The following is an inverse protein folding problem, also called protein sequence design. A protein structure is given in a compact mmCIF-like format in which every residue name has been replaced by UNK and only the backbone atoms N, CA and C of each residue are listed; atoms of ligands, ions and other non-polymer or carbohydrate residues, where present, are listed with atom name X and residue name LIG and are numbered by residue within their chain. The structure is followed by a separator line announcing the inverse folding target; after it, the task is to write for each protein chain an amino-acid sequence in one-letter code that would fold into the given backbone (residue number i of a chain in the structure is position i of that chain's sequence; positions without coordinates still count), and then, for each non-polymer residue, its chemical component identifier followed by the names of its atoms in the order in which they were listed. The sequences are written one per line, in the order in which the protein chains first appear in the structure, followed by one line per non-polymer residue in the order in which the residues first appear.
data_IF_510731941060
#
_entry.id   IF_510731941060
#
_cell.length_a   1.000
_cell.length_b   1.000
_cell.length_c   1.000
_cell.angle_alpha   90.00
_cell.angle_beta   90.00
_cell.angle_gamma   90.00
#
_symmetry.space_group_name_H-M   'P 1'
#
loop_
_entity.id
_entity.type
_entity.pdbx_description
1 polymer ?
#
# COMPACT_ATOMS: atom_id res chain seq x y z
N UNK A 1 -24.07 -42.54 -26.97
CA UNK A 1 -23.27 -42.52 -25.38
C UNK A 1 -21.52 -42.63 -25.40
N UNK A 2 -21.60 -43.74 -25.52
CA UNK A 2 -19.94 -43.92 -25.86
C UNK A 2 -19.14 -43.33 -26.35
N UNK A 3 -19.15 -42.64 -27.48
CA UNK A 3 -18.46 -42.02 -28.47
C UNK A 3 -18.45 -40.42 -28.12
N UNK A 4 -19.71 -40.18 -27.09
CA UNK A 4 -19.61 -38.39 -26.67
C UNK A 4 -18.96 -38.28 -25.77
N UNK A 5 -19.09 -39.14 -24.57
CA UNK A 5 -17.84 -39.76 -23.41
C UNK A 5 -16.44 -39.66 -24.04
N UNK A 6 -16.02 -40.35 -24.96
CA UNK A 6 -14.60 -40.43 -25.47
C UNK A 6 -14.15 -39.17 -25.88
N UNK A 7 -15.52 -38.28 -26.64
CA UNK A 7 -14.96 -37.30 -27.14
C UNK A 7 -14.79 -36.04 -26.20
N UNK A 8 -15.35 -35.81 -24.71
CA UNK A 8 -15.60 -35.01 -23.96
C UNK A 8 -14.19 -35.36 -23.53
N UNK A 9 -13.59 -36.45 -23.07
CA UNK A 9 -12.48 -36.58 -22.44
C UNK A 9 -11.14 -36.62 -23.01
N UNK A 10 -11.30 -36.70 -24.32
CA UNK A 10 -10.28 -35.99 -25.19
C UNK A 10 -10.22 -34.72 -25.16
N UNK A 11 -11.21 -33.56 -25.10
CA UNK A 11 -11.45 -32.45 -25.19
C UNK A 11 -10.75 -31.79 -23.77
N UNK A 12 -11.11 -32.71 -22.45
CA UNK A 12 -10.57 -31.92 -21.43
C UNK A 12 -8.69 -32.61 -21.33
N UNK A 13 -8.50 -33.33 -21.86
CA UNK A 13 -6.61 -33.97 -21.97
C UNK A 13 -5.90 -32.81 -22.65
N UNK A 14 -6.91 -32.08 -23.47
CA UNK A 14 -6.39 -31.41 -24.69
C UNK A 14 -6.06 -30.19 -24.29
N UNK A 15 -7.06 -29.86 -23.70
CA UNK A 15 -7.39 -28.88 -22.86
C UNK A 15 -6.11 -28.65 -21.35
N UNK A 16 -6.10 -29.28 -20.67
CA UNK A 16 -5.42 -29.93 -19.65
C UNK A 16 -4.17 -29.67 -20.23
N UNK A 17 -3.44 -30.29 -21.08
CA UNK A 17 -2.40 -30.04 -21.53
C UNK A 17 -1.74 -29.03 -22.74
N UNK A 18 -2.39 -28.07 -23.07
CA UNK A 18 -2.43 -26.69 -23.27
C UNK A 18 -2.57 -25.73 -22.33
N UNK A 19 -3.11 -25.72 -20.89
CA UNK A 19 -2.72 -24.72 -19.84
C UNK A 19 -1.55 -25.22 -19.07
N UNK A 20 -0.81 -26.77 -19.14
CA UNK A 20 0.48 -27.28 -18.97
C UNK A 20 1.77 -26.49 -19.34
N UNK A 21 1.13 -26.49 -21.03
CA UNK A 21 2.23 -25.86 -21.66
C UNK A 21 2.23 -24.44 -21.43
N UNK A 22 1.03 -23.73 -21.58
CA UNK A 22 1.61 -22.11 -21.57
C UNK A 22 2.10 -22.40 -20.21
N UNK A 23 1.95 -22.68 -18.92
CA UNK A 23 2.74 -22.24 -17.45
C UNK A 23 3.95 -22.61 -17.82
N UNK A 24 4.14 -23.75 -18.64
CA UNK A 24 5.78 -23.81 -18.69
C UNK A 24 6.61 -23.14 -19.70
N UNK A 25 6.08 -22.21 -20.24
CA UNK A 25 6.41 -21.74 -21.50
C UNK A 25 7.68 -20.33 -20.70
N UNK A 26 9.00 -20.59 -20.97
CA UNK A 26 9.93 -19.68 -21.22
C UNK A 26 9.54 -17.75 -21.14
N UNK A 27 9.83 -17.61 -19.98
CA UNK A 27 9.71 -16.02 -20.47
C UNK A 27 10.75 -15.44 -20.40
N UNK A 28 12.13 -15.60 -19.95
CA UNK A 28 13.04 -15.57 -19.74
C UNK A 28 14.03 -15.86 -19.18
N UNK A 29 15.47 -15.30 -18.93
CA UNK A 29 16.49 -16.56 -18.04
C UNK A 29 17.33 -15.11 -17.69
N UNK A 30 17.85 -15.35 -16.47
CA UNK A 30 19.00 -14.93 -15.66
C UNK A 30 20.09 -16.44 -15.23
N UNK A 31 21.44 -15.94 -16.07
CA UNK A 31 22.61 -16.49 -15.14
C UNK A 31 22.59 -18.48 -15.66
N UNK A 32 21.68 -18.45 -16.67
CA UNK A 32 21.40 -19.73 -17.29
C UNK A 32 20.07 -20.24 -16.81
N UNK A 33 19.40 -19.86 -15.29
CA UNK A 33 18.02 -20.16 -15.08
C UNK A 33 17.23 -19.55 -15.78
N UNK A 34 16.40 -20.49 -16.71
CA UNK A 34 15.13 -19.63 -16.93
C UNK A 34 14.02 -19.65 -15.44
N UNK A 35 13.15 -18.76 -16.38
CA UNK A 35 12.34 -18.13 -15.73
C UNK A 35 10.76 -18.34 -16.41
N UNK A 36 10.32 -19.89 -15.69
CA UNK A 36 8.55 -19.97 -16.44
C UNK A 36 7.60 -19.07 -16.24
N UNK A 37 6.78 -18.98 -16.95
CA UNK A 37 5.94 -18.34 -16.80
C UNK A 37 4.99 -18.00 -15.72
N UNK A 38 4.31 -19.58 -15.44
CA UNK A 38 3.81 -19.43 -14.44
C UNK A 38 4.56 -19.00 -12.47
N UNK A 39 5.59 -18.61 -12.71
CA UNK A 39 6.56 -17.96 -11.73
C UNK A 39 6.45 -16.24 -11.86
N UNK A 40 6.46 -16.06 -13.04
CA UNK A 40 5.74 -14.54 -13.40
C UNK A 40 4.28 -14.22 -13.49
N UNK A 41 3.82 -15.38 -13.43
CA UNK A 41 2.56 -14.87 -13.05
C UNK A 41 2.24 -14.90 -11.23
N UNK A 42 2.85 -15.99 -10.67
CA UNK A 42 2.66 -15.79 -9.40
C UNK A 42 3.10 -14.61 -8.48
N UNK A 43 4.56 -14.28 -8.97
CA UNK A 43 4.98 -12.87 -8.50
C UNK A 43 3.71 -11.70 -9.04
N UNK A 44 3.53 -11.67 -10.23
CA UNK A 44 2.39 -10.36 -10.34
C UNK A 44 0.94 -10.87 -9.85
N UNK A 45 0.57 -11.80 -9.42
CA UNK A 45 -0.49 -11.75 -8.77
C UNK A 45 -0.22 -11.60 -7.54
N UNK A 46 0.44 -11.74 -6.82
CA UNK A 46 1.20 -11.87 -5.67
C UNK A 46 0.94 -10.28 -5.26
N UNK A 47 1.86 -9.68 -6.26
CA UNK A 47 2.29 -8.23 -6.17
C UNK A 47 0.51 -7.47 -6.33
N UNK A 48 -0.36 -7.80 -7.45
CA UNK A 48 -1.40 -7.51 -7.94
C UNK A 48 -2.27 -7.71 -6.17
N UNK A 49 -2.22 -8.92 -5.27
CA UNK A 49 -2.88 -8.79 -4.09
C UNK A 49 -2.37 -8.19 -3.19
N UNK A 50 -1.22 -7.82 -2.51
CA UNK A 50 -0.36 -6.66 -2.00
C UNK A 50 -0.85 -5.14 -2.50
N UNK A 51 -0.58 -5.16 -3.99
CA UNK A 51 -1.35 -3.80 -4.49
C UNK A 51 -2.49 -3.26 -3.83
N UNK A 52 -3.74 -3.93 -4.32
CA UNK A 52 -5.18 -3.96 -4.13
C UNK A 52 -5.45 -3.67 -2.72
N UNK A 53 -4.97 -4.96 -1.90
CA UNK A 53 -4.80 -4.50 -0.33
C UNK A 53 -4.49 -2.93 0.03
N UNK A 54 -2.70 -2.33 -0.68
CA UNK A 54 -2.39 -1.53 0.09
C UNK A 54 -2.80 0.20 -0.78
N UNK A 55 -3.73 -0.42 -1.48
CA UNK A 55 -4.61 0.84 -2.03
C UNK A 55 -5.69 0.86 -1.40
N UNK A 56 -6.51 -0.24 -1.07
CA UNK A 56 -7.92 -0.27 0.06
C UNK A 56 -7.54 0.14 1.20
N UNK A 57 -5.88 0.27 1.61
CA UNK A 57 -5.88 1.04 3.40
C UNK A 57 -5.68 2.24 2.86
N UNK A 58 -5.28 2.46 2.20
CA UNK A 58 -4.80 4.26 1.24
C UNK A 58 -6.47 5.37 1.23
N UNK A 59 -7.43 4.39 0.55
CA UNK A 59 -8.50 5.18 0.21
C UNK A 59 -9.01 5.23 1.69
N UNK A 60 -8.82 4.00 2.45
CA UNK A 60 -9.77 3.82 3.80
C UNK A 60 -9.26 4.93 4.79
N UNK A 61 -8.20 5.14 4.65
CA UNK A 61 -7.51 6.18 5.49
C UNK A 61 -7.77 7.57 4.65
N UNK A 62 -7.86 7.89 3.35
CA UNK A 62 -7.92 9.09 3.15
C UNK A 62 -9.35 9.38 3.30
N UNK A 63 -10.45 8.15 3.23
CA UNK A 63 -11.89 8.27 3.77
C UNK A 63 -12.11 8.79 5.56
N UNK A 64 -11.37 8.23 5.86
CA UNK A 64 -11.19 8.44 7.53
C UNK A 64 -10.83 9.45 7.80
N UNK A 65 -9.78 10.29 7.38
CA UNK A 65 -9.37 11.36 7.18
C UNK A 65 -10.23 12.82 6.99
N UNK A 66 -10.87 12.32 6.16
CA UNK A 66 -11.94 13.51 5.48
C UNK A 66 -13.21 13.09 6.25
N UNK A 67 -13.62 12.09 6.54
CA UNK A 67 -14.79 11.86 8.06
C UNK A 67 -14.36 12.61 9.13
N UNK A 68 -12.79 12.71 10.06
CA UNK A 68 -12.46 13.91 10.25
C UNK A 68 -12.83 15.46 10.28
N UNK A 69 -12.36 15.45 8.81
CA UNK A 69 -12.87 16.96 8.32
C UNK A 69 -11.03 17.44 8.12
N UNK A 70 -10.19 16.63 8.08
CA UNK A 70 -8.93 16.62 7.77
C UNK A 70 -8.61 16.77 6.46
N UNK A 71 -8.27 17.99 5.93
CA UNK A 71 -7.65 18.51 4.66
C UNK A 71 -6.67 18.95 5.00
N UNK A 72 -5.46 18.63 3.60
CA UNK A 72 -3.87 19.16 3.37
C UNK A 72 -3.90 19.52 1.84
N UNK A 73 -3.85 20.56 2.24
CA UNK A 73 -3.42 21.14 0.90
C UNK A 73 -2.16 21.17 0.33
N UNK A 74 -1.86 20.96 -1.32
CA UNK A 74 -0.68 20.48 -1.81
C UNK A 74 0.75 21.54 -1.46
N UNK A 75 0.13 22.52 -1.43
CA UNK A 75 1.21 23.81 -0.18
C UNK A 75 1.73 23.38 0.49
N UNK A 76 0.75 22.83 1.89
CA UNK A 76 1.45 22.25 3.11
C UNK A 76 2.32 20.84 2.85
N UNK A 77 1.68 20.20 1.30
CA UNK A 77 3.42 18.75 1.22
C UNK A 77 4.20 19.01 0.74
N UNK A 78 4.05 20.58 -0.55
CA UNK A 78 5.38 21.46 -1.02
C UNK A 78 6.04 21.99 -0.04
N UNK A 79 5.83 22.36 1.14
CA UNK A 79 6.53 23.12 2.15
C UNK A 79 7.27 22.37 2.98
N UNK A 80 6.88 20.97 3.27
CA UNK A 80 7.23 19.46 4.20
C UNK A 80 8.07 18.89 3.54
N UNK A 81 7.54 18.75 1.96
CA UNK A 81 9.31 17.97 0.84
C UNK A 81 10.53 19.07 0.89
N UNK A 82 9.97 20.43 0.60
CA UNK A 82 11.03 20.93 0.50
C UNK A 82 12.06 21.39 2.16
N UNK A 83 11.23 21.30 3.19
CA UNK A 83 11.98 20.78 4.46
C UNK A 83 12.88 19.45 4.61
N UNK A 84 11.72 17.99 3.95
CA UNK A 84 12.67 17.03 3.99
C UNK A 84 13.63 17.35 3.26
N UNK A 85 13.69 17.61 1.81
CA UNK A 85 15.12 17.84 0.93
C UNK A 85 15.83 18.61 1.43
N UNK A 86 15.83 19.81 2.18
CA UNK A 86 16.40 20.21 2.89
C UNK A 86 17.47 19.22 3.68
N UNK A 87 16.34 18.39 4.87
CA UNK A 87 17.68 18.13 5.86
C UNK A 87 17.80 16.47 5.55
N UNK A 88 18.05 16.27 4.30
CA UNK A 88 18.64 15.63 3.33
C UNK A 88 20.22 15.73 2.93
N UNK A 89 19.94 17.07 2.94
CA UNK A 89 21.40 17.70 2.08
C UNK A 89 21.27 18.33 0.60
N UNK A 90 20.03 18.17 0.45
CA UNK A 90 19.92 18.95 -1.00
C UNK A 90 18.86 17.36 -2.15
N UNK A 91 17.75 18.03 -3.08
CA UNK A 91 17.51 17.12 -3.63
C UNK A 91 17.73 16.01 -4.54
N UNK A 92 19.39 16.15 -4.82
CA UNK A 92 20.31 15.13 -5.52
C UNK A 92 20.72 13.65 -4.78
N UNK A 93 21.13 14.37 -3.14
CA UNK A 93 21.14 13.30 -2.31
C UNK A 93 19.92 12.70 -1.47
N UNK A 94 18.85 13.49 -1.85
CA UNK A 94 17.75 12.44 -1.69
C UNK A 94 17.03 11.59 -2.19
N UNK A 95 17.45 12.22 -3.97
CA UNK A 95 17.18 10.99 -4.88
C UNK A 95 18.18 10.05 -5.30
N UNK A 96 19.44 9.74 -4.64
CA UNK A 96 20.31 8.60 -4.56
C UNK A 96 19.93 8.14 -3.43
N UNK A 97 19.62 8.40 -2.18
CA UNK A 97 19.13 7.62 -1.17
C UNK A 97 17.61 6.92 -1.64
N UNK A 98 17.08 7.45 -2.46
CA UNK A 98 15.68 7.22 -2.99
C UNK A 98 15.91 5.49 -3.90
N UNK A 99 16.84 5.64 -4.67
CA UNK A 99 17.36 4.74 -5.78
C UNK A 99 17.96 3.64 -4.74
N UNK A 100 19.14 3.88 -3.85
CA UNK A 100 19.33 3.05 -3.26
C UNK A 100 18.49 2.04 -2.12
N UNK A 101 16.98 2.69 -1.76
CA UNK A 101 16.00 2.18 -0.93
C UNK A 101 15.02 1.62 -1.75
N UNK A 102 15.28 1.43 -3.20
CA UNK A 102 14.39 1.23 -3.94
C UNK A 102 12.80 2.01 -4.25
N UNK A 103 13.12 3.29 -3.13
CA UNK A 103 11.94 4.42 -3.79
C UNK A 103 11.71 5.22 -4.62
N UNK A 104 11.03 5.92 -4.51
CA UNK A 104 10.86 6.83 -5.63
C UNK A 104 10.03 8.18 -5.09
N UNK A 105 10.13 10.00 -5.47
CA UNK A 105 9.73 11.09 -5.14
C UNK A 105 8.48 10.90 -4.69
N UNK A 106 7.51 10.22 -5.67
CA UNK A 106 5.72 10.29 -5.86
C UNK A 106 5.36 9.71 -4.14
N UNK A 107 5.70 8.17 -4.43
CA UNK A 107 5.66 7.71 -3.03
C UNK A 107 6.16 8.44 -1.81
N UNK A 108 7.28 8.93 -1.95
CA UNK A 108 7.75 9.51 -0.61
C UNK A 108 6.75 11.16 -0.71
N UNK A 109 6.35 11.88 -1.43
CA UNK A 109 5.62 12.84 -1.16
C UNK A 109 4.11 12.34 -0.89
N UNK A 110 3.71 11.31 -1.22
CA UNK A 110 2.05 10.39 -0.31
C UNK A 110 2.26 10.15 0.63
N UNK A 111 3.88 9.63 0.82
CA UNK A 111 4.14 9.09 2.49
C UNK A 111 4.00 10.65 3.25
N UNK A 112 4.71 11.87 2.85
CA UNK A 112 4.64 13.08 3.66
C UNK A 112 3.29 13.43 3.99
N UNK A 113 2.46 13.39 2.78
CA UNK A 113 1.14 14.02 2.93
C UNK A 113 0.24 13.21 4.08
N UNK A 114 0.55 12.14 4.22
CA UNK A 114 0.09 10.68 5.50
C UNK A 114 0.77 11.54 6.46
N UNK A 115 1.57 11.10 6.75
CA UNK A 115 2.31 12.20 7.74
C UNK A 115 1.53 12.79 8.31
N UNK A 116 1.47 14.32 7.09
CA UNK A 116 0.37 15.20 7.67
C UNK A 116 -0.35 15.30 8.42
N UNK A 117 -1.73 14.27 7.62
CA UNK A 117 -2.94 14.32 8.30
C UNK A 117 -3.00 13.36 9.09
N UNK A 118 -2.15 11.96 9.48
CA UNK A 118 -1.71 11.72 10.73
C UNK A 118 -1.31 12.54 12.29
N UNK A 119 -0.47 13.50 11.44
CA UNK A 119 -0.14 14.38 12.96
C UNK A 119 -1.05 15.61 13.37
N UNK A 120 -1.90 15.85 12.20
CA UNK A 120 -3.48 16.95 12.03
C UNK A 120 -4.49 15.92 13.05
N UNK A 121 -4.76 14.88 12.89
CA UNK A 121 -5.62 13.74 13.59
C UNK A 121 -4.92 13.31 14.82
N UNK A 122 -3.96 13.08 15.27
CA UNK A 122 -3.73 13.06 16.44
C UNK A 122 -3.37 14.32 17.58
N UNK A 123 -3.70 14.84 16.92
CA UNK A 123 -3.80 16.96 17.31
C UNK A 123 -5.30 16.99 17.45
N UNK A 124 -5.71 16.38 16.41
CA UNK A 124 -7.75 16.31 16.77
C UNK A 124 -7.79 16.12 18.27
N UNK A 125 -7.90 14.56 17.92
CA UNK A 125 -7.80 13.97 19.19
C UNK A 125 -7.03 14.15 20.50
N UNK A 126 -6.00 14.92 20.50
CA UNK A 126 -5.12 15.57 21.52
C UNK A 126 -5.90 16.88 22.27
N UNK A 127 -6.71 17.67 21.19
CA UNK A 127 -7.90 18.92 22.07
C UNK A 127 -8.68 18.33 22.59
N UNK A 128 -9.39 17.33 22.47
CA UNK A 128 -10.59 16.39 23.10
C UNK A 128 -10.11 15.87 24.87
N UNK A 129 -8.38 15.89 25.02
CA UNK A 129 -7.74 15.03 26.25
C UNK A 129 -7.55 16.70 27.11
N UNK A 130 -8.57 16.38 28.31
CA UNK A 130 -7.79 17.59 29.25
C UNK A 130 -6.59 17.81 29.57
N UNK A 131 -5.96 18.78 30.10
CA UNK A 131 -4.95 19.18 30.76
C UNK A 131 -4.49 18.62 31.75
N UNK A 132 -3.20 17.74 31.71
CA UNK A 132 -2.70 17.10 33.19
C UNK A 132 -1.02 18.15 33.82
N UNK A 133 -1.81 19.09 34.55
CA UNK A 133 -0.82 19.71 35.11
C UNK A 133 0.35 18.95 35.84
N UNK A 134 0.71 17.75 35.90
CA UNK A 134 1.76 17.03 36.21
C UNK A 134 2.83 16.34 34.89
N UNK A 135 1.58 16.29 33.47
CA UNK A 135 2.82 15.85 32.68
C UNK A 135 1.83 16.19 31.40
N UNK A 136 3.35 17.11 30.74
CA UNK A 136 3.08 17.86 29.46
C UNK A 136 2.72 16.92 28.53
N UNK A 137 3.25 15.68 28.22
CA UNK A 137 3.39 15.34 27.01
C UNK A 137 2.28 13.78 27.43
N UNK A 138 1.62 13.88 28.19
CA UNK A 138 -0.21 12.83 29.26
C UNK A 138 -0.81 13.20 27.50
N UNK A 139 -1.32 14.43 27.40
CA UNK A 139 -2.29 14.62 26.10
C UNK A 139 -2.24 14.33 24.96
N UNK A 140 -0.57 14.40 24.37
CA UNK A 140 -0.20 14.32 23.11
C UNK A 140 -0.46 12.24 22.90
N UNK A 141 -0.28 11.87 24.36
CA UNK A 141 0.24 10.63 23.89
C UNK A 141 -1.42 10.07 24.10
N UNK A 142 -2.09 10.39 25.01
CA UNK A 142 -3.42 10.00 25.08
C UNK A 142 -4.22 10.48 23.58
N UNK A 143 -4.12 11.42 23.00
CA UNK A 143 -4.17 12.10 21.67
C UNK A 143 -3.91 10.58 20.55
N UNK A 144 -2.48 10.10 20.77
CA UNK A 144 -2.22 9.09 19.80
C UNK A 144 -2.73 8.50 20.23
N UNK A 145 -3.24 7.79 21.15
CA UNK A 145 -3.64 6.76 21.62
C UNK A 145 -5.26 6.26 21.06
N UNK A 146 -5.94 7.80 21.20
CA UNK A 146 -7.34 7.91 20.81
C UNK A 146 -7.60 7.27 19.27
N UNK A 147 -6.73 8.31 18.59
CA UNK A 147 -6.28 8.37 17.00
C UNK A 147 -6.02 6.53 16.20
N UNK A 148 -5.15 5.81 17.48
CA UNK A 148 -4.54 4.38 17.19
C UNK A 148 -5.83 3.93 16.64
N UNK A 149 -6.52 3.71 18.59
CA UNK A 149 -7.81 3.05 18.31
C UNK A 149 -8.89 3.45 17.25
N UNK A 150 -9.45 4.52 17.16
CA UNK A 150 -10.17 4.88 15.72
C UNK A 150 -9.69 4.50 14.67
N UNK A 151 -8.57 4.58 13.85
CA UNK A 151 -8.09 4.10 12.82
C UNK A 151 -8.42 2.15 12.70
N UNK A 152 -7.81 2.02 13.99
CA UNK A 152 -7.96 0.11 14.30
C UNK A 152 -9.70 -0.08 13.87
N UNK A 153 -10.43 0.25 15.12
CA UNK A 153 -12.38 0.45 14.40
C UNK A 153 -12.37 0.71 13.18
N UNK A 154 -11.66 1.67 12.15
CA UNK A 154 -12.10 2.41 10.83
C UNK A 154 -11.89 1.12 9.99
N UNK A 155 -10.66 0.59 9.70
CA UNK A 155 -10.05 -0.55 9.39
C UNK A 155 -10.79 -1.87 9.61
N UNK A 156 -11.43 -2.36 10.95
CA UNK A 156 -12.70 -3.49 11.03
C UNK A 156 -13.58 -3.38 10.19
N UNK A 157 -14.17 -1.60 10.02
CA UNK A 157 -15.19 -1.53 9.11
C UNK A 157 -15.15 -1.81 7.72
N UNK A 158 -13.99 -1.48 7.09
CA UNK A 158 -13.50 -1.54 5.80
C UNK A 158 -13.77 -2.79 4.92
N UNK A 159 -14.44 -3.26 4.21
CA UNK A 159 -14.43 -4.94 3.62
C UNK A 159 -14.14 -3.98 2.15
N UNK A 160 -12.68 -4.71 1.82
CA UNK A 160 -12.08 -4.63 0.32
C UNK A 160 -12.37 -6.07 0.04
N UNK A 161 -13.19 -5.61 -1.35
CA UNK A 161 -13.95 -6.83 -1.85
C UNK A 161 -12.77 -6.78 -3.48
N UNK A 162 -12.46 -7.90 -3.67
CA UNK A 162 -11.27 -7.89 -4.86
C UNK A 162 -12.66 -8.80 -5.74
N UNK A 163 -12.66 -8.39 -6.90
CA UNK A 163 -13.17 -8.87 -7.78
C UNK A 163 -12.75 -9.95 -8.76
#
# INVERSE_FOLDING_TARGET
MKKVIYFLMGFILSSALFICYINFLPVGSIDGKVIFKHELDARLNWLADNTIKNIGKDLAFEKAMSDLGIHISEAEVGKEWDSTVERYGGIDELRQILLDTQGNEDSLKNNIKKGIMQEKAIKHFTASVPPNEDNTDFQMEEGARLYEKYIKEYEEKVIIKIY
#
